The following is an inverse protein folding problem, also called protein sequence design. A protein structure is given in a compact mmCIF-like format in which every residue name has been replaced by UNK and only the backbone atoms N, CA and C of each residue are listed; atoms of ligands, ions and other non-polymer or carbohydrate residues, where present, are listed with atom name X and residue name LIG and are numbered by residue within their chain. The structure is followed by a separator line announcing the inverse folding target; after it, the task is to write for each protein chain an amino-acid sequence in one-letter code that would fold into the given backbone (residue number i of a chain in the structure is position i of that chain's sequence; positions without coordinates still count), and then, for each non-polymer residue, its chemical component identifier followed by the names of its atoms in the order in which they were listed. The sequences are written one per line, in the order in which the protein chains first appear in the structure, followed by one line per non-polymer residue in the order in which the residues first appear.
data_IF_600488784281
#
_entry.id   IF_600488784281
#
_cell.length_a   1.000
_cell.length_b   1.000
_cell.length_c   1.000
_cell.angle_alpha   90.00
_cell.angle_beta   90.00
_cell.angle_gamma   90.00
#
_symmetry.space_group_name_H-M   'P 1'
#
loop_
_entity.id
_entity.type
_entity.pdbx_description
1 polymer ?
#
# COMPACT_ATOMS: atom_id res chain seq x y z
N UNK A 1 31.18 25.05 -0.03
CA UNK A 1 30.52 23.58 -1.02
C UNK A 1 30.97 23.84 -2.55
N UNK A 2 30.58 22.88 -3.07
CA UNK A 2 31.01 22.45 -4.98
C UNK A 2 29.68 22.29 -5.50
N UNK A 3 29.63 22.54 -6.46
CA UNK A 3 28.34 22.29 -7.32
C UNK A 3 29.16 20.26 -7.75
N UNK A 4 28.28 19.25 -7.57
CA UNK A 4 28.07 17.84 -8.11
C UNK A 4 27.25 17.29 -8.33
N UNK A 5 27.63 15.92 -8.28
CA UNK A 5 26.88 14.74 -8.23
C UNK A 5 25.51 14.84 -7.15
N UNK A 6 24.30 14.86 -6.87
CA UNK A 6 23.27 14.64 -6.13
C UNK A 6 22.20 13.85 -6.56
N UNK A 7 22.42 12.37 -6.04
CA UNK A 7 21.44 11.48 -6.17
C UNK A 7 22.13 9.88 -6.62
N UNK A 8 21.08 8.94 -6.44
CA UNK A 8 21.82 7.86 -6.83
C UNK A 8 22.76 7.23 -6.28
N UNK A 9 23.11 7.66 -5.04
CA UNK A 9 24.32 6.56 -4.09
C UNK A 9 23.67 5.47 -3.27
N UNK A 10 24.92 4.75 -2.91
CA UNK A 10 24.42 3.44 -2.21
C UNK A 10 23.80 4.10 -0.96
N UNK A 11 23.10 3.14 -0.54
CA UNK A 11 22.02 3.75 0.94
C UNK A 11 22.12 2.37 1.82
N UNK A 12 22.61 1.83 3.39
CA UNK A 12 22.19 1.34 4.03
C UNK A 12 21.52 1.77 5.22
N UNK A 13 19.90 1.56 5.45
CA UNK A 13 18.93 2.10 6.49
C UNK A 13 18.53 1.03 7.33
N UNK A 14 18.71 1.45 8.61
CA UNK A 14 19.02 0.20 9.53
C UNK A 14 17.53 0.41 10.64
N UNK A 15 16.69 -0.64 11.13
CA UNK A 15 15.35 -0.41 12.07
C UNK A 15 14.31 -0.18 11.47
N UNK A 16 14.40 -0.84 10.10
CA UNK A 16 12.92 -0.34 9.28
C UNK A 16 12.02 -1.73 10.10
N UNK A 17 10.93 -1.33 10.71
CA UNK A 17 10.05 -2.44 11.39
C UNK A 17 9.16 -2.72 10.05
N UNK A 18 8.79 -4.22 10.39
CA UNK A 18 8.22 -5.02 9.34
C UNK A 18 6.49 -5.01 10.09
N UNK A 19 5.35 -4.21 9.72
CA UNK A 19 3.79 -4.59 9.82
C UNK A 19 3.19 -5.17 10.11
N UNK A 20 3.11 -5.69 8.49
CA UNK A 20 2.60 -6.85 7.89
C UNK A 20 3.57 -7.58 6.86
N UNK A 21 3.43 -9.01 6.81
CA UNK A 21 3.72 -9.65 5.25
C UNK A 21 2.44 -10.06 5.00
N UNK A 22 1.93 -9.75 3.78
CA UNK A 22 0.56 -9.97 3.14
C UNK A 22 0.77 -10.81 1.88
N UNK A 23 -0.13 -12.04 1.39
CA UNK A 23 -0.21 -12.63 0.49
C UNK A 23 -0.25 -12.54 -0.70
N UNK A 24 -0.19 -12.33 -1.88
CA UNK A 24 -0.66 -11.85 -3.24
C UNK A 24 -1.90 -12.89 -3.43
N UNK A 25 -1.73 -14.05 -2.91
CA UNK A 25 -3.30 -15.12 -3.31
C UNK A 25 -4.49 -14.56 -2.48
N UNK A 26 -4.28 -13.29 -1.22
CA UNK A 26 -5.29 -13.52 -0.97
C UNK A 26 -5.72 -11.87 -1.30
N UNK A 27 -7.06 -11.96 -1.73
CA UNK A 27 -7.85 -10.73 -2.38
C UNK A 27 -8.20 -9.65 -0.88
N UNK A 28 -8.28 -9.72 -0.20
CA UNK A 28 -8.58 -9.38 1.01
C UNK A 28 -7.25 -8.90 2.08
N UNK A 29 -6.05 -8.58 1.54
CA UNK A 29 -4.69 -8.63 2.37
C UNK A 29 -4.53 -7.54 2.85
N UNK A 30 -5.83 -6.52 2.49
CA UNK A 30 -5.29 -5.34 3.65
C UNK A 30 -6.47 -5.17 4.61
N UNK A 31 -7.40 -6.22 4.75
CA UNK A 31 -8.68 -6.72 5.61
C UNK A 31 -7.63 -6.08 7.21
N UNK A 32 -8.13 -5.93 8.54
CA UNK A 32 -7.89 -6.17 9.76
C UNK A 32 -8.86 -6.72 10.40
N UNK A 33 -8.55 -7.03 11.41
CA UNK A 33 -9.60 -8.07 12.58
C UNK A 33 -10.88 -6.62 12.88
N UNK A 34 -9.87 -5.28 12.85
CA UNK A 34 -10.83 -4.07 13.28
C UNK A 34 -11.37 -3.35 12.01
N UNK A 35 -11.24 -4.05 10.82
CA UNK A 35 -11.77 -3.69 9.88
C UNK A 35 -12.18 -4.42 8.60
N UNK A 36 -13.23 -4.90 8.55
CA UNK A 36 -13.67 -5.98 8.61
C UNK A 36 -14.32 -6.30 6.31
N UNK A 37 -13.93 -4.94 6.03
CA UNK A 37 -14.08 -4.63 4.55
C UNK A 37 -12.83 -5.70 3.69
N UNK A 38 -13.33 -6.15 2.60
CA UNK A 38 -12.90 -7.17 1.33
C UNK A 38 -12.01 -5.69 1.14
N UNK A 39 -11.00 -5.75 1.17
CA UNK A 39 -9.90 -4.94 0.07
C UNK A 39 -8.77 -5.26 0.51
N UNK A 40 -8.40 -5.01 -0.68
CA UNK A 40 -6.59 -5.83 -1.72
C UNK A 40 -5.74 -4.28 -0.87
N UNK A 41 -4.66 -4.60 -1.41
CA UNK A 41 -3.45 -3.77 -0.75
C UNK A 41 -3.50 -2.61 -1.57
N UNK A 42 -3.75 -3.05 -3.07
CA UNK A 42 -3.26 -1.82 -3.92
C UNK A 42 -4.63 -0.80 -3.93
N UNK A 43 -4.05 0.40 -4.29
CA UNK A 43 -5.45 1.35 -3.71
C UNK A 43 -5.91 1.22 -4.94
N UNK A 44 -7.11 2.11 -4.96
CA UNK A 44 -8.03 2.32 -6.10
C UNK A 44 -7.54 3.25 -7.41
N UNK A 45 -7.42 2.29 -8.40
CA UNK A 45 -6.72 3.00 -9.43
C UNK A 45 -5.37 2.65 -9.14
N UNK A 46 -4.80 1.52 -8.43
CA UNK A 46 -3.30 1.16 -8.52
C UNK A 46 -2.50 2.29 -8.03
N UNK A 47 -1.48 1.88 -7.52
CA UNK A 47 -0.20 2.53 -7.27
C UNK A 47 0.62 3.30 -8.38
N UNK A 48 0.50 4.91 -8.07
CA UNK A 48 0.60 5.38 -9.39
C UNK A 48 1.90 5.23 -9.55
N UNK A 49 2.33 5.44 -11.16
CA UNK A 49 4.12 4.54 -11.51
C UNK A 49 4.22 3.19 -11.11
N UNK A 50 3.22 3.12 -10.75
CA UNK A 50 4.14 1.39 -9.95
C UNK A 50 2.83 0.08 -11.03
N UNK A 51 1.78 0.73 -10.54
CA UNK A 51 0.69 -1.00 -10.81
C UNK A 51 0.17 -1.92 -9.80
N UNK A 52 -0.12 -2.82 -10.31
CA UNK A 52 -1.07 -3.68 -8.94
C UNK A 52 -0.07 -4.28 -8.52
N UNK A 53 -0.29 -4.72 -7.13
CA UNK A 53 0.26 -5.86 -6.22
C UNK A 53 -0.45 -6.75 -6.23
N UNK A 54 0.51 -7.91 -6.58
CA UNK A 54 -0.27 -9.17 -7.48
C UNK A 54 0.39 -10.36 -6.34
N UNK A 55 1.79 -10.10 -5.68
CA UNK A 55 2.09 -11.23 -5.19
C UNK A 55 2.65 -10.82 -3.90
N UNK A 56 2.82 -11.60 -2.88
CA UNK A 56 3.77 -11.44 -1.55
C UNK A 56 4.16 -9.83 -1.38
N UNK A 57 3.79 -9.14 -0.22
CA UNK A 57 4.59 -8.25 0.12
C UNK A 57 4.84 -7.87 1.41
N UNK A 58 5.64 -6.91 1.54
CA UNK A 58 6.60 -6.61 2.80
C UNK A 58 5.58 -4.94 3.29
N UNK A 59 5.08 -5.12 3.80
CA UNK A 59 4.53 -3.44 4.78
C UNK A 59 5.39 -3.15 5.90
N UNK A 60 6.65 -2.11 5.51
CA UNK A 60 7.86 -1.38 6.67
C UNK A 60 7.28 0.05 6.98
N UNK A 61 7.52 0.22 7.91
CA UNK A 61 7.45 1.60 8.38
C UNK A 61 8.04 2.48 7.92
N UNK A 62 7.40 3.87 7.64
CA UNK A 62 8.23 4.94 7.36
C UNK A 62 8.26 5.03 5.22
N UNK A 63 9.19 5.80 5.35
CA UNK A 63 10.23 5.57 3.70
C UNK A 63 11.61 4.53 3.74
N UNK A 64 11.57 4.42 2.62
CA UNK A 64 12.74 3.52 1.84
C UNK A 64 13.42 4.31 1.03
N UNK A 65 14.66 4.20 0.62
CA UNK A 65 15.62 4.62 -0.61
C UNK A 65 14.81 4.17 -1.85
N UNK A 66 15.03 5.23 -2.83
CA UNK A 66 14.70 4.88 -3.89
C UNK A 66 13.56 5.36 -4.68
N UNK A 67 13.26 4.98 -6.38
CA UNK A 67 12.08 5.62 -6.60
C UNK A 67 11.39 4.12 -6.87
N UNK A 68 10.10 4.36 -7.25
CA UNK A 68 9.08 3.18 -7.07
C UNK A 68 9.33 2.16 -8.34
N UNK A 69 9.36 0.76 -8.55
CA UNK A 69 10.17 -0.10 -8.96
C UNK A 69 11.46 -0.26 -8.88
N UNK A 70 12.26 -0.01 -8.27
CA UNK A 70 13.61 0.11 -7.53
C UNK A 70 13.98 -1.64 -6.68
N UNK A 71 14.96 -2.28 -7.20
CA UNK A 71 15.01 -3.33 -6.49
C UNK A 71 15.75 -2.90 -5.26
N UNK A 72 14.78 -3.79 -4.01
CA UNK A 72 15.51 -3.27 -2.62
C UNK A 72 16.04 -4.57 -1.73
N UNK A 73 17.26 -4.51 -1.25
CA UNK A 73 17.68 -5.68 -0.70
C UNK A 73 17.56 -5.46 0.50
N UNK A 74 16.33 -6.75 1.33
CA UNK A 74 15.95 -6.72 2.36
C UNK A 74 16.85 -7.54 3.28
N UNK A 75 17.94 -7.08 4.48
CA UNK A 75 18.51 -8.16 5.48
C UNK A 75 17.89 -7.95 6.37
N UNK A 76 18.33 -9.17 7.31
CA UNK A 76 18.30 -9.30 9.13
C UNK A 76 19.46 -8.76 9.43
N UNK A 77 19.27 -7.80 10.79
CA UNK A 77 19.34 -7.19 11.59
C UNK A 77 20.81 -7.79 11.84
N UNK A 78 22.36 -6.80 12.24
CA UNK A 78 23.08 -7.64 12.60
C UNK A 78 22.95 -6.72 14.01
N UNK A 79 22.37 -6.44 14.55
CA UNK A 79 22.41 -5.36 15.79
C UNK A 79 21.47 -7.09 16.50
N UNK A 80 21.62 -6.98 17.74
CA UNK A 80 20.54 -7.48 18.57
C UNK A 80 19.68 -6.61 19.24
N UNK A 81 18.39 -6.67 18.81
CA UNK A 81 17.39 -5.77 18.92
C UNK A 81 17.45 -5.78 20.92
N UNK A 82 16.63 -4.75 22.08
CA UNK A 82 17.33 -4.58 23.01
C UNK A 82 16.10 -3.79 23.34
N UNK A 83 15.35 -2.83 22.51
CA UNK A 83 14.61 -1.58 22.61
C UNK A 83 13.59 -2.42 22.55
N UNK A 84 12.42 -1.82 23.40
CA UNK A 84 10.96 -2.62 23.95
C UNK A 84 9.94 -1.65 22.26
N UNK A 85 10.48 -0.50 21.71
CA UNK A 85 10.06 0.05 20.24
C UNK A 85 10.34 -1.25 19.27
N UNK A 86 11.22 -1.96 19.45
CA UNK A 86 11.64 -3.19 18.83
C UNK A 86 10.69 -4.27 18.33
N UNK A 87 10.77 -4.41 20.15
CA UNK A 87 9.76 -6.15 20.47
C UNK A 87 7.96 -5.99 20.21
N UNK A 88 7.13 -4.54 20.11
CA UNK A 88 6.78 -4.48 20.34
C UNK A 88 5.50 -4.95 19.11
N UNK A 89 4.25 -5.38 19.53
CA UNK A 89 3.42 -6.26 18.68
C UNK A 89 2.70 -5.46 18.03
N UNK A 90 2.66 -5.49 16.77
CA UNK A 90 2.01 -4.12 16.06
C UNK A 90 0.80 -5.32 15.56
N UNK A 91 -0.30 -4.53 15.96
CA UNK A 91 -1.83 -4.92 15.49
C UNK A 91 -2.71 -3.78 14.69
N UNK A 92 -2.66 -3.75 13.38
CA UNK A 92 -3.02 -2.53 12.14
C UNK A 92 -4.36 -2.53 12.99
N UNK A 93 -5.09 -1.79 12.93
CA UNK A 93 -6.68 -1.39 12.55
C UNK A 93 -7.44 -0.92 11.80
N UNK A 94 -6.45 -0.44 11.01
CA UNK A 94 -7.08 0.05 9.17
C UNK A 94 -5.94 0.22 8.39
N UNK A 95 -6.21 -0.25 6.89
CA UNK A 95 -5.52 0.12 6.28
C UNK A 95 -6.15 0.97 5.37
N UNK A 96 -4.88 1.99 4.69
CA UNK A 96 -5.92 2.85 3.90
C UNK A 96 -5.54 2.38 2.20
N UNK A 97 -6.99 2.72 1.37
CA UNK A 97 -6.63 1.84 0.20
C UNK A 97 -7.31 2.77 -0.79
N UNK A 98 -7.89 4.28 -0.47
CA UNK A 98 -7.90 5.27 -0.69
C UNK A 98 -6.92 5.52 -1.93
N UNK A 99 -7.75 5.93 -3.37
CA UNK A 99 -6.85 6.37 -4.66
C UNK A 99 -5.08 7.21 -4.45
N UNK A 100 -4.47 7.22 -4.83
CA UNK A 100 -3.24 7.71 -4.82
C UNK A 100 -3.12 9.05 -5.90
N UNK A 101 -3.93 8.56 -7.05
CA UNK A 101 -3.97 9.61 -8.15
C UNK A 101 -4.96 10.57 -7.98
N UNK A 102 -4.52 11.82 -7.24
CA UNK A 102 -5.12 13.05 -6.72
C UNK A 102 -5.75 12.36 -5.28
N UNK A 103 -6.71 13.73 -4.71
CA UNK A 103 -7.27 13.16 -3.13
C UNK A 103 -8.36 12.11 -3.30
N UNK A 104 -7.75 10.86 -2.62
CA UNK A 104 -8.48 9.34 -2.48
C UNK A 104 -9.74 9.69 -1.76
N UNK A 105 -10.83 9.78 -1.60
CA UNK A 105 -12.48 10.10 -1.00
C UNK A 105 -12.83 8.32 -0.27
N UNK A 106 -12.32 7.41 -1.25
CA UNK A 106 -13.19 5.85 -1.13
C UNK A 106 -12.36 5.32 -0.94
N UNK A 107 -12.51 3.79 0.09
CA UNK A 107 -11.75 2.77 0.19
C UNK A 107 -11.89 1.78 -0.68
N UNK A 108 -13.35 1.60 -1.31
CA UNK A 108 -13.50 0.91 -1.83
C UNK A 108 -14.48 1.02 -3.40
N UNK A 109 -14.26 0.49 -4.22
CA UNK A 109 -15.44 0.77 -5.20
C UNK A 109 -16.32 0.62 -5.09
N UNK A 110 -17.14 -0.33 -4.32
CA UNK A 110 -18.80 -0.63 -3.63
C UNK A 110 -19.04 0.98 -2.94
N UNK A 111 -18.27 0.68 -2.49
CA UNK A 111 -18.31 2.38 -0.99
C UNK A 111 -18.77 3.55 -2.31
N UNK A 112 -17.96 3.73 -3.03
CA UNK A 112 -18.07 4.55 -4.29
C UNK A 112 -19.25 4.78 -5.11
N UNK A 113 -19.27 3.38 -5.16
CA UNK A 113 -20.93 3.17 -6.12
C UNK A 113 -22.10 3.36 -5.40
N UNK A 114 -21.76 2.93 -4.23
CA UNK A 114 -23.12 3.17 -3.31
C UNK A 114 -23.47 4.70 -2.96
N UNK A 115 -22.29 5.45 -2.51
CA UNK A 115 -22.38 6.83 -2.25
C UNK A 115 -22.58 7.47 -3.59
N UNK A 116 -22.46 7.25 -4.72
CA UNK A 116 -22.73 8.29 -6.06
C UNK A 116 -24.44 7.56 -6.37
N UNK A 117 -24.68 6.38 -6.13
CA UNK A 117 -26.08 5.73 -7.06
C UNK A 117 -26.03 6.15 -8.37
N UNK A 118 -26.88 5.44 -8.98
CA UNK A 118 -26.73 5.39 -10.42
C UNK A 118 -26.78 6.51 -11.34
N UNK A 119 -25.27 6.54 -12.31
CA UNK A 119 -25.02 7.47 -12.48
C UNK A 119 -25.13 7.91 -14.46
N UNK A 120 -24.94 8.07 -15.29
CA UNK A 120 -25.85 8.54 -16.79
C UNK A 120 -25.20 7.26 -17.33
N UNK A 121 -23.59 7.15 -17.09
CA UNK A 121 -23.34 5.87 -18.19
C UNK A 121 -23.69 4.14 -17.92
N UNK A 122 -24.23 4.69 -16.01
CA UNK A 122 -24.60 3.18 -15.91
C UNK A 122 -25.88 2.76 -16.71
N UNK A 123 -26.81 3.96 -16.69
CA UNK A 123 -28.37 4.10 -17.48
C UNK A 123 -28.07 3.48 -18.69
N UNK A 124 -26.89 4.13 -19.61
CA UNK A 124 -26.70 3.65 -20.83
C UNK A 124 -26.37 2.14 -20.69
N UNK A 125 -25.63 1.56 -20.09
CA UNK A 125 -24.84 0.65 -20.37
C UNK A 125 -26.38 -0.50 -19.46
N UNK A 126 -27.06 -0.23 -18.63
CA UNK A 126 -28.55 -1.23 -18.52
C UNK A 126 -29.12 -1.03 -20.19
N UNK A 127 -29.69 0.22 -20.84
CA UNK A 127 -30.54 0.21 -22.01
C UNK A 127 -30.05 -0.56 -23.15
N UNK A 128 -28.36 -0.64 -23.24
CA UNK A 128 -27.95 -1.77 -24.12
C UNK A 128 -27.72 -2.80 -24.12
N UNK A 129 -28.14 -3.75 -22.16
CA UNK A 129 -27.82 -5.04 -22.28
C UNK A 129 -29.37 -5.56 -22.38
N UNK A 130 -30.25 -4.81 -22.00
CA UNK A 130 -31.87 -4.80 -22.42
C UNK A 130 -31.94 -4.84 -23.77
#
# INVERSE_FOLDING_TARGET
ARAGQKGYHHRTEINKKVYRIGSGADKANAKTEFDPAEKSITPMGGFPQYGIVRQDFVMVKGCIVGTKKRPITLRKSLITQTKRVAFEKIALKFIDTSSKFGHGRFQTAEEKKSFMGPVKKDKIAAEKAA
#
